data_IF_954261534005
#
_entry.id   IF_954261534005
#
_cell.length_a   1.000
_cell.length_b   1.000
_cell.length_c   1.000
_cell.angle_alpha   90.00
_cell.angle_beta   90.00
_cell.angle_gamma   90.00
#
_symmetry.space_group_name_H-M   'P 1'
#
loop_
_entity.id
_entity.type
_entity.pdbx_description
1 polymer ?
#
# COMPACT_ATOMS: atom_id res chain seq x y z
N UNK A 1 -3.56 -33.97 -0.81
CA UNK A 1 -3.19 -32.47 -0.67
C UNK A 1 -2.39 -32.88 0.31
N UNK A 2 -2.47 -32.68 1.84
CA UNK A 2 -1.48 -32.39 2.87
C UNK A 2 0.14 -33.62 2.62
N UNK A 3 -0.23 -34.98 1.92
CA UNK A 3 0.45 -35.69 1.57
C UNK A 3 1.76 -35.41 0.29
N UNK A 4 0.16 -35.13 -0.35
CA UNK A 4 1.58 -34.27 -1.70
C UNK A 4 2.62 -33.45 -1.43
N UNK A 5 1.42 -32.43 -0.47
CA UNK A 5 2.65 -31.05 -0.24
C UNK A 5 3.88 -30.99 0.84
N UNK A 6 3.93 -32.42 1.48
CA UNK A 6 4.86 -32.92 2.13
C UNK A 6 6.01 -33.89 1.47
N UNK A 7 5.74 -34.51 0.71
CA UNK A 7 6.54 -35.23 -0.31
C UNK A 7 7.32 -33.96 -0.95
N UNK A 8 6.64 -33.26 -1.98
CA UNK A 8 6.91 -31.90 -2.12
C UNK A 8 8.40 -31.12 -1.59
N UNK A 9 7.91 -30.86 -0.43
CA UNK A 9 8.58 -30.16 0.93
C UNK A 9 9.94 -31.21 1.32
N UNK A 10 9.92 -32.66 1.31
CA UNK A 10 11.07 -33.14 1.26
C UNK A 10 11.70 -33.08 0.37
N UNK A 11 11.42 -33.21 -1.16
CA UNK A 11 11.87 -32.46 -2.22
C UNK A 11 12.82 -31.72 -2.03
N UNK A 12 12.25 -30.58 -1.58
CA UNK A 12 12.80 -29.41 -1.60
C UNK A 12 13.98 -28.93 -0.86
N UNK A 13 13.60 -30.34 0.58
CA UNK A 13 14.94 -30.17 1.36
C UNK A 13 15.88 -30.50 0.92
N UNK A 14 15.79 -32.21 0.27
CA UNK A 14 16.79 -32.74 -0.27
C UNK A 14 17.61 -31.93 -1.76
N UNK A 15 17.03 -31.07 -2.85
CA UNK A 15 17.60 -30.82 -3.73
C UNK A 15 16.93 -29.07 -3.97
N UNK A 16 17.79 -28.54 -4.34
CA UNK A 16 17.40 -27.34 -5.24
C UNK A 16 16.51 -27.30 -6.16
N UNK A 17 15.37 -26.02 -5.96
CA UNK A 17 14.19 -25.95 -7.16
C UNK A 17 14.86 -26.20 -8.65
N UNK A 18 16.57 -25.44 -8.68
CA UNK A 18 16.57 -25.49 -9.78
C UNK A 18 17.03 -26.59 -10.54
N UNK A 19 17.31 -27.85 -9.83
CA UNK A 19 17.82 -29.09 -10.22
C UNK A 19 16.42 -30.08 -10.52
N UNK A 20 15.07 -29.52 -10.10
CA UNK A 20 14.01 -30.03 -10.65
C UNK A 20 13.99 -30.26 -11.88
N UNK A 21 13.11 -31.61 -12.26
CA UNK A 21 12.59 -31.74 -13.65
C UNK A 21 11.53 -30.45 -14.15
N UNK A 22 11.35 -30.50 -15.16
CA UNK A 22 10.11 -29.11 -16.05
C UNK A 22 8.78 -29.59 -14.92
N UNK A 23 8.85 -30.61 -14.77
CA UNK A 23 7.35 -31.10 -14.69
C UNK A 23 6.91 -31.00 -12.83
N UNK A 24 8.49 -31.23 -12.43
CA UNK A 24 7.65 -31.07 -10.72
C UNK A 24 8.13 -29.67 -10.52
N UNK A 25 8.46 -28.67 -11.43
CA UNK A 25 8.81 -27.61 -11.41
C UNK A 25 6.86 -26.72 -11.80
N UNK A 26 6.55 -27.47 -12.33
CA UNK A 26 5.36 -27.07 -13.09
C UNK A 26 3.96 -27.41 -11.66
N UNK A 27 4.19 -29.07 -11.21
CA UNK A 27 3.61 -29.30 -10.32
C UNK A 27 3.54 -27.99 -9.08
N UNK A 28 4.82 -27.66 -8.37
CA UNK A 28 4.92 -27.06 -7.64
C UNK A 28 4.74 -25.77 -7.44
N UNK A 29 4.67 -24.98 -8.33
CA UNK A 29 4.07 -23.65 -8.91
C UNK A 29 2.98 -23.99 -8.88
N UNK A 30 2.51 -24.76 -9.60
CA UNK A 30 0.81 -24.90 -9.00
C UNK A 30 0.06 -25.04 -7.57
N UNK A 31 1.14 -26.13 -7.16
CA UNK A 31 0.49 -26.51 -5.72
C UNK A 31 1.17 -24.87 -4.87
N UNK A 32 2.09 -24.04 -5.00
CA UNK A 32 2.03 -23.09 -4.14
C UNK A 32 0.64 -22.06 -5.10
N UNK A 33 0.48 -21.82 -5.47
CA UNK A 33 -0.61 -21.00 -6.49
C UNK A 33 -1.72 -21.27 -6.07
N UNK A 34 -2.32 -22.67 -5.94
CA UNK A 34 -3.52 -23.26 -5.37
C UNK A 34 -3.17 -22.79 -3.14
N UNK A 35 -2.23 -22.94 -2.82
CA UNK A 35 -2.20 -22.98 -1.35
C UNK A 35 -2.08 -21.23 -1.49
N UNK A 36 -1.53 -20.37 -1.87
CA UNK A 36 -1.52 -19.03 -1.87
C UNK A 36 -3.39 -18.23 -1.82
N UNK A 37 -3.71 -18.96 -2.89
CA UNK A 37 -5.02 -18.72 -3.14
C UNK A 37 -5.94 -18.60 -1.95
N UNK A 38 -5.39 -20.45 -1.30
CA UNK A 38 -6.70 -20.63 -0.30
C UNK A 38 -6.00 -20.13 1.17
N UNK A 39 -4.94 -19.47 1.06
CA UNK A 39 -4.86 -18.76 2.44
C UNK A 39 -5.39 -16.99 2.01
N UNK A 40 -5.11 -16.69 0.80
CA UNK A 40 -5.38 -15.13 1.01
C UNK A 40 -7.19 -15.29 0.97
N UNK A 41 -7.83 -16.26 0.46
CA UNK A 41 -9.25 -16.19 0.92
C UNK A 41 -9.86 -16.48 2.24
N UNK A 42 -8.97 -17.16 3.03
CA UNK A 42 -9.01 -16.95 4.29
C UNK A 42 -8.45 -15.94 5.33
N UNK A 43 -7.79 -15.31 5.00
CA UNK A 43 -7.09 -13.85 5.63
C UNK A 43 -8.22 -12.94 5.95
N UNK A 44 -7.67 -12.44 7.04
CA UNK A 44 -8.85 -11.79 7.72
C UNK A 44 -8.19 -10.13 7.43
N UNK A 45 -6.52 -10.01 7.54
CA UNK A 45 -5.71 -8.39 7.41
C UNK A 45 -4.92 -8.84 6.22
N UNK A 46 -5.00 -8.49 5.12
CA UNK A 46 -3.91 -8.56 4.26
C UNK A 46 -3.07 -6.96 4.49
N UNK A 47 -1.98 -6.95 4.62
CA UNK A 47 -0.87 -6.22 4.91
C UNK A 47 0.44 -6.27 3.45
N UNK A 48 -0.10 -4.64 2.80
CA UNK A 48 0.98 -4.74 1.20
C UNK A 48 0.67 -3.54 0.84
N UNK A 49 1.64 -2.95 -0.24
CA UNK A 49 1.52 -1.30 -0.74
C UNK A 49 0.83 -1.94 -1.55
N UNK A 50 -0.14 -0.04 -1.82
CA UNK A 50 -1.46 -0.11 -2.85
C UNK A 50 -1.30 -0.72 -4.22
N UNK A 51 -0.20 -0.66 -4.71
CA UNK A 51 0.05 -1.51 -5.92
C UNK A 51 0.39 -3.13 -6.20
N UNK A 52 0.63 -3.74 -5.03
CA UNK A 52 0.71 -4.86 -4.45
C UNK A 52 -0.81 -5.46 -4.15
N UNK A 53 -1.81 -4.83 -3.87
CA UNK A 53 -2.80 -5.34 -3.03
C UNK A 53 -4.00 -5.48 -4.90
N UNK A 54 -3.16 -4.53 -6.35
CA UNK A 54 -3.46 -5.04 -7.33
C UNK A 54 -3.49 -6.63 -7.97
N UNK A 55 -2.18 -6.67 -7.14
CA UNK A 55 -1.88 -8.50 -8.09
C UNK A 55 -2.90 -9.38 -8.33
N UNK A 56 -2.72 -9.73 -9.46
CA UNK A 56 -4.17 -10.71 -9.61
C UNK A 56 -3.97 -11.86 -8.35
N UNK A 57 -2.95 -12.07 -7.82
CA UNK A 57 -3.22 -13.38 -6.85
C UNK A 57 -3.82 -12.83 -5.35
N UNK A 58 -3.76 -11.30 -5.04
CA UNK A 58 -4.26 -10.53 -3.72
C UNK A 58 -5.72 -10.44 -4.67
N UNK A 59 -5.68 -9.77 -5.53
CA UNK A 59 -6.90 -8.90 -6.08
C UNK A 59 -8.45 -9.76 -6.62
N UNK A 60 -8.24 -10.82 -6.76
CA UNK A 60 -8.90 -11.71 -7.26
C UNK A 60 -9.36 -13.13 -5.94
N UNK A 61 -8.63 -12.82 -5.00
CA UNK A 61 -9.06 -14.07 -3.77
C UNK A 61 -9.47 -13.50 -2.48
N UNK A 62 -8.95 -11.93 -2.54
CA UNK A 62 -9.09 -11.49 -1.02
C UNK A 62 -10.38 -11.31 -0.95
N UNK A 63 -10.92 -11.42 0.16
CA UNK A 63 -12.43 -10.88 0.25
C UNK A 63 -13.58 -11.98 -0.17
N UNK A 64 -13.90 -12.53 -0.73
CA UNK A 64 -14.46 -13.77 -0.89
C UNK A 64 -15.48 -14.55 -0.06
N UNK A 65 -14.84 -14.42 1.39
CA UNK A 65 -15.54 -14.93 2.57
C UNK A 65 -16.10 -14.00 3.41
N UNK A 66 -15.46 -12.13 2.62
CA UNK A 66 -15.82 -11.24 3.81
C UNK A 66 -17.49 -10.67 3.92
N UNK A 67 -17.57 -10.41 4.81
CA UNK A 67 -18.90 -9.77 4.77
C UNK A 67 -18.64 -8.06 4.25
N UNK A 68 -17.50 -7.51 5.19
CA UNK A 68 -17.39 -6.31 4.50
C UNK A 68 -15.44 -5.66 4.41
N UNK A 69 -15.00 -4.85 3.85
CA UNK A 69 -13.75 -5.12 3.35
C UNK A 69 -13.42 -3.18 3.99
N UNK A 70 -12.61 -3.13 5.14
CA UNK A 70 -11.98 -1.97 5.22
C UNK A 70 -10.78 -1.61 5.09
N UNK A 71 -10.03 -0.45 3.98
CA UNK A 71 -9.29 -0.48 3.67
C UNK A 71 -8.43 0.55 4.69
N UNK A 72 -7.17 0.23 5.39
CA UNK A 72 -6.67 1.53 6.13
C UNK A 72 -5.38 1.89 5.68
N UNK A 73 -5.19 3.24 5.35
CA UNK A 73 -4.13 3.51 4.33
C UNK A 73 -2.98 4.38 5.22
N UNK A 74 -1.71 3.87 5.15
CA UNK A 74 -1.08 4.53 6.21
C UNK A 74 0.61 5.28 4.81
N UNK A 75 1.02 6.21 5.61
CA UNK A 75 1.49 7.32 4.88
C UNK A 75 1.01 7.52 3.40
N UNK A 76 -0.66 7.93 3.30
CA UNK A 76 -1.03 8.43 2.46
C UNK A 76 -0.56 9.69 1.58
N UNK A 77 0.03 10.37 2.22
CA UNK A 77 0.32 11.94 1.77
C UNK A 77 1.38 11.73 0.78
N UNK A 78 2.32 10.01 1.04
CA UNK A 78 3.38 10.31 -0.06
C UNK A 78 3.11 9.51 -1.38
N UNK A 79 1.97 8.87 -1.35
CA UNK A 79 1.25 8.01 -2.56
C UNK A 79 0.33 9.25 -3.42
N UNK A 80 0.65 8.97 -4.76
CA UNK A 80 0.19 9.61 -5.98
C UNK A 80 -1.48 8.81 -5.96
N UNK A 81 -2.46 10.21 -5.89
CA UNK A 81 -3.94 9.98 -5.94
C UNK A 81 -4.70 8.47 -6.50
N UNK A 82 -4.17 7.94 -7.49
CA UNK A 82 -4.12 7.07 -8.96
C UNK A 82 -3.87 6.04 -7.93
N UNK A 83 -2.60 5.46 -7.19
CA UNK A 83 -2.39 4.65 -6.57
C UNK A 83 -2.97 4.49 -5.68
N UNK A 84 -3.94 5.47 -4.85
CA UNK A 84 -4.73 5.01 -3.62
C UNK A 84 -6.02 4.71 -3.76
N UNK A 85 -6.44 4.89 -5.23
CA UNK A 85 -7.50 3.70 -5.76
C UNK A 85 -7.25 2.36 -6.31
N UNK A 86 -5.93 1.82 -6.17
CA UNK A 86 -5.57 0.42 -6.54
C UNK A 86 -6.85 -0.56 -5.77
N UNK A 87 -6.55 -0.30 -4.22
CA UNK A 87 -7.42 -1.23 -3.24
C UNK A 87 -8.83 -1.14 -3.13
N UNK A 88 -9.37 -0.22 -4.19
CA UNK A 88 -10.69 0.38 -4.46
C UNK A 88 -11.17 -0.35 -5.70
N UNK A 89 -10.40 -0.51 -6.45
CA UNK A 89 -10.88 -0.47 -7.69
C UNK A 89 -10.39 -1.82 -8.53
N UNK A 90 -9.45 -2.44 -8.14
CA UNK A 90 -8.83 -4.03 -8.38
C UNK A 90 -9.30 -4.70 -8.04
N UNK A 91 -9.68 -4.97 -6.50
CA UNK A 91 -10.78 -5.81 -5.56
C UNK A 91 -11.92 -6.76 -6.62
N UNK A 92 -11.61 -7.93 -6.74
CA UNK A 92 -12.84 -8.79 -7.90
C UNK A 92 -13.96 -8.47 -6.89
N UNK A 93 -13.57 -8.53 -5.19
CA UNK A 93 -15.19 -8.28 -4.10
C UNK A 93 -14.80 -6.68 -3.54
N UNK A 94 -14.40 -5.73 -4.57
CA UNK A 94 -14.85 -4.40 -4.52
C UNK A 94 -15.88 -3.74 -4.02
N UNK A 95 -17.06 -4.38 -4.36
CA UNK A 95 -18.49 -4.14 -4.14
C UNK A 95 -18.39 -4.15 -2.27
N UNK A 96 -17.82 -5.33 -1.58
CA UNK A 96 -18.02 -5.38 -0.06
C UNK A 96 -17.06 -4.03 0.50
N UNK A 97 -16.26 -3.68 -0.17
CA UNK A 97 -15.50 -2.27 0.26
C UNK A 97 -16.59 -1.26 1.10
N UNK A 98 -16.88 -1.37 2.48
CA UNK A 98 -17.13 -0.31 3.01
C UNK A 98 -16.46 1.23 3.41
N UNK A 99 -15.28 0.78 3.34
CA UNK A 99 -14.78 2.52 3.89
C UNK A 99 -13.70 2.49 4.00
N UNK A 100 -13.06 3.90 4.24
CA UNK A 100 -11.39 4.18 3.97
C UNK A 100 -11.24 4.99 5.24
N UNK A 101 -9.89 4.53 5.97
CA UNK A 101 -8.86 5.21 6.71
C UNK A 101 -7.63 5.45 6.12
N UNK A 102 -7.34 6.73 6.27
CA UNK A 102 -6.52 7.33 5.60
C UNK A 102 -5.90 7.84 6.43
N UNK A 103 -4.40 7.51 7.01
CA UNK A 103 -3.65 8.15 7.87
C UNK A 103 -2.24 8.99 7.25
N UNK A 104 -2.25 10.30 7.43
CA UNK A 104 -1.58 10.81 6.34
C UNK A 104 -0.78 12.28 7.59
N UNK A 105 -0.08 12.58 6.83
CA UNK A 105 0.67 14.44 7.58
C UNK A 105 1.32 14.56 5.80
N UNK A 106 0.63 15.74 5.93
CA UNK A 106 0.72 17.05 4.64
C UNK A 106 2.15 17.85 4.95
N UNK A 107 2.50 17.46 6.25
CA UNK A 107 3.95 18.40 6.10
C UNK A 107 5.28 17.22 5.80
N UNK A 108 5.01 16.39 5.88
CA UNK A 108 5.64 14.92 5.63
C UNK A 108 6.41 14.86 3.77
N UNK A 109 6.65 14.07 3.61
CA UNK A 109 7.30 13.51 2.02
C UNK A 109 5.88 13.49 1.65
N UNK A 110 5.84 14.36 0.20
CA UNK A 110 4.62 14.55 -0.97
C UNK A 110 5.06 12.95 -1.82
N UNK A 111 4.24 12.46 -3.12
CA UNK A 111 4.60 11.66 -4.13
C UNK A 111 5.62 12.24 -5.17
N UNK A 112 6.36 11.34 -5.30
CA UNK A 112 7.67 11.29 -6.04
C UNK A 112 7.29 11.60 -7.52
N UNK A 113 7.03 12.58 -8.24
CA UNK A 113 6.55 12.75 -9.09
C UNK A 113 8.12 12.95 -10.24
N UNK A 114 8.48 12.28 -10.93
CA UNK A 114 9.46 12.22 -12.00
C UNK A 114 9.83 13.73 -13.06
N UNK A 115 8.46 14.20 -13.28
CA UNK A 115 8.35 15.04 -14.20
C UNK A 115 8.60 16.27 -13.07
N UNK A 116 8.40 16.53 -11.91
CA UNK A 116 8.59 17.27 -10.83
C UNK A 116 10.35 18.03 -10.60
N UNK A 117 11.14 16.34 -10.57
CA UNK A 117 12.54 16.81 -10.13
C UNK A 117 13.64 17.27 -11.11
N UNK A 118 13.25 17.64 -12.53
CA UNK A 118 13.89 18.48 -13.52
C UNK A 118 13.50 19.95 -13.98
N UNK A 119 14.65 20.82 -14.21
CA UNK A 119 14.08 22.13 -14.71
C UNK A 119 13.65 22.12 -15.51
N UNK A 120 13.46 20.94 -16.25
CA UNK A 120 12.30 20.48 -17.79
C UNK A 120 11.61 20.19 -17.29
N UNK A 121 10.43 20.99 -17.32
CA UNK A 121 9.00 20.37 -17.47
C UNK A 121 8.80 19.27 -18.28
N UNK A 122 8.42 17.69 -18.61
CA UNK A 122 8.16 17.47 -19.63
C UNK A 122 6.49 16.80 -19.44
N UNK A 123 5.71 17.60 -18.59
CA UNK A 123 4.53 17.22 -17.81
C UNK A 123 3.50 17.95 -17.35
N UNK A 124 2.89 18.85 -18.06
CA UNK A 124 1.99 20.03 -17.35
C UNK A 124 1.19 19.93 -16.66
N UNK A 125 0.79 18.24 -16.57
CA UNK A 125 0.06 17.60 -15.30
C UNK A 125 0.76 17.36 -14.04
N UNK A 126 1.86 17.54 -14.15
CA UNK A 126 3.02 16.86 -13.07
C UNK A 126 2.67 17.56 -11.72
N UNK A 127 2.08 18.46 -11.39
CA UNK A 127 1.71 19.28 -10.20
C UNK A 127 0.52 18.68 -9.84
N UNK A 128 -0.41 18.53 -10.36
CA UNK A 128 -1.68 17.45 -10.06
C UNK A 128 -1.53 16.21 -9.77
N UNK A 129 -0.85 15.57 -10.09
CA UNK A 129 0.00 14.13 -10.46
C UNK A 129 0.37 13.79 -8.61
N UNK A 130 1.33 15.29 -8.21
CA UNK A 130 1.72 15.36 -7.19
C UNK A 130 0.63 15.40 -6.40
N UNK A 131 -0.50 15.85 -6.37
CA UNK A 131 -1.42 16.12 -5.18
C UNK A 131 -1.94 14.93 -4.37
N UNK A 132 -1.46 14.18 -3.55
CA UNK A 132 -2.36 12.76 -2.83
C UNK A 132 -3.59 13.22 -2.80
N UNK A 133 -4.55 11.77 -2.45
CA UNK A 133 -6.02 12.01 -2.01
C UNK A 133 -6.18 12.65 -0.61
N UNK A 134 -5.51 12.72 0.30
CA UNK A 134 -5.63 13.16 1.43
C UNK A 134 -5.66 14.41 1.63
N UNK A 135 -4.17 14.62 0.98
CA UNK A 135 -3.62 16.55 0.78
C UNK A 135 -5.13 17.26 0.05
N UNK A 136 -5.75 16.65 -1.09
CA UNK A 136 -7.20 17.06 -2.00
C UNK A 136 -7.94 17.06 -0.63
N UNK A 137 -8.51 16.11 -0.33
CA UNK A 137 -9.50 16.10 0.96
C UNK A 137 -9.28 16.81 1.88
N UNK A 138 -7.71 17.35 2.40
CA UNK A 138 -7.65 18.52 3.36
C UNK A 138 -7.98 19.32 2.87
N UNK A 139 -7.95 19.97 1.58
CA UNK A 139 -7.92 21.00 0.63
C UNK A 139 -9.74 21.39 0.33
N UNK A 140 -10.03 20.31 0.89
CA UNK A 140 -11.31 20.16 0.44
C UNK A 140 -12.53 20.35 1.75
N UNK A 141 -11.48 20.65 2.93
CA UNK A 141 -12.00 20.64 3.96
C UNK A 141 -13.26 19.55 4.66
N UNK A 142 -12.66 18.30 4.36
CA UNK A 142 -13.26 17.42 4.20
C UNK A 142 -12.86 17.16 5.90
N UNK A 143 -13.56 16.42 6.65
CA UNK A 143 -13.27 16.57 8.30
C UNK A 143 -12.45 15.55 8.66
N UNK A 144 -11.18 15.61 9.50
CA UNK A 144 -10.18 14.53 9.61
C UNK A 144 -10.09 15.41 11.34
N UNK A 145 -9.41 13.98 11.60
CA UNK A 145 -8.90 13.94 13.29
C UNK A 145 -7.46 14.21 13.18
N UNK A 146 -7.07 15.52 14.08
CA UNK A 146 -5.73 15.36 13.94
C UNK A 146 -5.17 14.92 15.27
N UNK A 147 -3.87 14.24 15.14
CA UNK A 147 -3.54 13.34 16.85
C UNK A 147 -2.59 14.61 17.28
N UNK A 148 -2.44 14.90 18.72
CA UNK A 148 -1.83 16.50 19.03
C UNK A 148 -0.56 16.04 19.98
N UNK A 149 -0.56 14.83 20.47
CA UNK A 149 0.38 14.16 21.46
C UNK A 149 1.54 13.60 20.44
N UNK A 150 2.72 13.82 20.57
CA UNK A 150 3.67 13.19 20.08
C UNK A 150 4.31 12.24 21.18
N UNK A 151 4.85 11.14 21.12
CA UNK A 151 5.42 10.25 22.18
C UNK A 151 6.53 9.84 21.46
N UNK A 152 7.06 9.91 20.63
CA UNK A 152 8.58 9.65 19.71
C UNK A 152 9.73 10.81 20.46
N UNK A 153 9.74 11.84 20.48
CA UNK A 153 10.87 12.65 21.20
C UNK A 153 10.79 12.90 22.60
N UNK A 154 12.28 13.29 22.50
CA UNK A 154 12.22 14.32 23.92
C UNK A 154 11.96 15.62 24.08
N UNK A 155 11.55 16.13 25.12
CA UNK A 155 11.25 17.87 24.64
C UNK A 155 11.95 18.61 23.92
N UNK A 156 13.02 18.42 24.46
CA UNK A 156 14.06 19.39 23.45
C UNK A 156 13.88 19.16 22.05
N UNK A 157 13.85 17.87 21.86
CA UNK A 157 13.89 17.82 20.22
C UNK A 157 12.71 18.64 19.38
N UNK A 158 11.34 18.30 20.30
CA UNK A 158 10.54 18.92 20.02
C UNK A 158 10.40 20.42 19.44
N UNK A 159 11.13 20.90 20.32
CA UNK A 159 11.33 22.91 20.15
C UNK A 159 12.07 22.92 18.27
N UNK A 160 13.07 22.22 18.23
CA UNK A 160 13.51 21.77 16.70
C UNK A 160 12.45 21.79 15.63
N UNK A 161 11.88 20.79 15.82
CA UNK A 161 10.79 20.31 15.04
C UNK A 161 9.85 21.12 14.50
N UNK A 162 9.17 21.94 15.38
CA UNK A 162 7.66 23.03 15.83
C UNK A 162 8.19 24.53 15.04
N UNK A 163 10.02 24.25 15.18
CA UNK A 163 10.71 25.59 14.49
C UNK A 163 10.45 25.12 13.22
N UNK A 164 11.13 24.71 12.31
CA UNK A 164 10.86 23.94 11.19
C UNK A 164 9.14 24.25 10.66
N UNK A 165 8.10 23.73 11.53
CA UNK A 165 7.05 23.68 10.93
C UNK A 165 6.79 25.65 10.44
N UNK A 166 6.99 26.28 11.33
CA UNK A 166 6.81 28.01 11.39
C UNK A 166 7.31 28.14 10.30
N UNK A 167 8.64 27.27 9.92
CA UNK A 167 9.63 28.33 8.81
C UNK A 167 8.98 27.86 7.33
N UNK A 168 8.23 26.77 7.50
CA UNK A 168 7.71 26.30 6.22
C UNK A 168 6.46 26.68 5.98
N UNK A 169 5.29 27.61 6.93
CA UNK A 169 4.82 28.21 7.07
C UNK A 169 5.00 29.81 6.46
N UNK A 170 5.97 30.44 6.37
CA UNK A 170 6.41 31.75 6.05
C UNK A 170 7.22 31.27 4.66
N UNK A 171 7.68 31.00 4.16
CA UNK A 171 7.78 30.22 2.71
C UNK A 171 6.87 29.47 1.83
N UNK A 172 5.53 29.42 2.62
CA UNK A 172 4.62 28.90 1.09
C UNK A 172 3.59 30.37 1.06
N UNK A 173 3.85 31.55 1.57
CA UNK A 173 3.11 32.63 1.06
C UNK A 173 3.44 33.53 -0.11
N UNK A 174 2.88 33.58 -0.86
CA UNK A 174 3.38 34.04 -2.28
C UNK A 174 3.89 35.32 -2.53
#
# INVERSE_FOLDING_TARGET
MLAEVRCYIELLQATSFHDFSTEDRSKALLAFKKVSQMVIRNLQIPVSTNNNVGDGMIASNFGVNAQGITVIRDEDTKECETNAWVPLTKLLHRDRVCGVISCSDEKQLKPTVISLQNEVRYNEFAEQISLSHPSRLMRMKHPAIRLTEQFRYRPVCIRFVAKLENVWADVAKP
#
